data_IF_806618292530
#
_entry.id   IF_806618292530
#
_cell.length_a   1.000
_cell.length_b   1.000
_cell.length_c   1.000
_cell.angle_alpha   90.00
_cell.angle_beta   90.00
_cell.angle_gamma   90.00
#
_symmetry.space_group_name_H-M   'P 1'
#
loop_
_entity.id
_entity.type
_entity.pdbx_description
1 polymer ?
#
# COMPACT_ATOMS: atom_id res chain seq x y z
N UNK A 1 -57.59 25.22 -14.46
CA UNK A 1 -57.96 25.66 -12.93
C UNK A 1 -57.03 24.97 -11.87
N UNK A 2 -56.19 25.48 -11.47
CA UNK A 2 -55.96 25.43 -10.60
C UNK A 2 -55.10 24.07 -9.74
N UNK A 3 -54.15 23.51 -9.68
CA UNK A 3 -53.23 24.05 -8.92
C UNK A 3 -53.62 23.74 -7.49
N UNK A 4 -53.28 22.88 -6.66
CA UNK A 4 -52.65 23.12 -5.19
C UNK A 4 -51.74 22.41 -5.10
N UNK A 5 -50.49 23.06 -4.49
CA UNK A 5 -49.45 22.55 -4.05
C UNK A 5 -50.18 21.79 -2.91
N UNK A 6 -49.01 20.85 -2.44
CA UNK A 6 -48.41 20.28 -0.71
C UNK A 6 -47.17 20.67 -1.17
N UNK A 7 -46.72 21.56 -0.25
CA UNK A 7 -45.16 21.40 0.45
C UNK A 7 -45.37 20.57 1.69
N UNK A 8 -44.08 19.21 1.26
CA UNK A 8 -43.66 18.97 2.11
C UNK A 8 -42.25 18.63 1.84
N UNK A 9 -41.36 19.73 3.00
CA UNK A 9 -40.14 19.58 2.79
C UNK A 9 -39.69 18.25 3.55
N UNK A 10 -39.24 17.63 1.85
CA UNK A 10 -38.30 16.71 2.20
C UNK A 10 -36.93 17.08 2.57
N UNK A 11 -36.32 17.12 3.95
CA UNK A 11 -34.99 17.55 4.20
C UNK A 11 -34.28 16.38 2.81
N UNK A 12 -33.48 17.33 2.62
CA UNK A 12 -32.58 16.85 1.46
C UNK A 12 -31.44 16.22 2.64
N UNK A 13 -31.28 15.00 3.13
CA UNK A 13 -30.00 13.90 3.06
C UNK A 13 -28.98 14.18 2.13
N UNK A 14 -28.25 15.46 2.34
CA UNK A 14 -26.97 15.70 1.74
C UNK A 14 -26.16 14.16 2.81
N UNK A 15 -26.41 13.47 2.28
CA UNK A 15 -25.28 12.28 2.53
C UNK A 15 -24.01 12.91 1.93
N UNK A 16 -23.01 13.70 2.92
CA UNK A 16 -21.82 14.38 2.72
C UNK A 16 -20.99 13.04 2.14
N UNK A 17 -20.60 13.70 1.09
CA UNK A 17 -19.11 12.68 0.56
C UNK A 17 -18.04 12.62 1.79
N UNK A 18 -18.48 12.03 2.42
CA UNK A 18 -17.53 12.03 3.76
C UNK A 18 -16.49 12.10 2.90
N UNK A 19 -15.51 12.94 2.95
CA UNK A 19 -14.12 12.88 2.72
C UNK A 19 -13.55 12.12 3.76
N UNK A 20 -13.07 11.00 3.71
CA UNK A 20 -12.28 9.85 3.49
C UNK A 20 -11.13 10.74 4.16
N UNK A 21 -11.26 11.27 5.33
CA UNK A 21 -9.37 11.78 5.74
C UNK A 21 -8.40 10.63 5.14
N UNK A 22 -7.87 10.52 3.79
CA UNK A 22 -6.95 10.64 3.13
C UNK A 22 -5.67 11.41 4.06
N UNK A 23 -5.36 10.62 4.88
CA UNK A 23 -3.76 11.06 5.36
C UNK A 23 -2.85 10.60 4.30
N UNK A 24 -2.61 10.96 3.11
CA UNK A 24 -1.87 10.85 2.08
C UNK A 24 -0.52 11.44 3.44
N UNK A 25 0.08 10.58 3.43
CA UNK A 25 1.46 11.24 4.17
C UNK A 25 2.23 11.80 3.56
N UNK A 26 1.66 13.42 3.91
CA UNK A 26 2.01 14.53 2.90
C UNK A 26 3.35 15.09 2.30
N UNK A 27 3.93 13.79 2.27
CA UNK A 27 5.31 14.23 1.37
C UNK A 27 5.63 15.40 0.47
N UNK A 28 4.11 15.74 0.51
CA UNK A 28 4.65 16.34 -1.04
C UNK A 28 5.21 18.05 -0.42
N UNK A 29 5.23 18.35 0.43
CA UNK A 29 5.27 19.41 1.82
C UNK A 29 6.63 19.46 2.05
N UNK A 30 7.29 18.12 1.80
CA UNK A 30 8.73 18.10 2.28
C UNK A 30 9.93 17.45 1.00
N UNK A 31 9.22 16.83 0.51
CA UNK A 31 10.01 16.03 -0.50
C UNK A 31 8.87 16.02 -2.34
N UNK A 32 8.80 17.67 -2.62
CA UNK A 32 7.46 17.11 -3.36
C UNK A 32 7.50 16.22 -4.94
N UNK A 33 9.03 15.59 -5.46
CA UNK A 33 9.50 15.10 -6.11
C UNK A 33 9.14 13.10 -5.54
N UNK A 34 8.97 13.04 -4.68
CA UNK A 34 9.15 11.54 -3.70
C UNK A 34 8.22 10.70 -4.27
N UNK A 35 6.69 11.33 -4.90
CA UNK A 35 5.69 10.26 -5.33
C UNK A 35 6.11 9.95 -6.60
N UNK A 36 6.97 11.20 -7.77
CA UNK A 36 7.19 10.99 -9.23
C UNK A 36 8.13 9.42 -9.19
N UNK A 37 9.32 9.96 -8.22
CA UNK A 37 10.81 8.99 -8.22
C UNK A 37 10.34 7.77 -7.61
N UNK A 38 9.47 7.68 -6.74
CA UNK A 38 9.28 5.81 -6.20
C UNK A 38 8.27 5.37 -7.70
N UNK A 39 7.36 6.26 -8.29
CA UNK A 39 6.98 5.58 -9.40
C UNK A 39 7.32 5.16 -10.23
N UNK A 40 8.66 6.31 -10.82
CA UNK A 40 9.25 5.79 -11.67
C UNK A 40 10.33 4.77 -11.68
N UNK A 41 11.22 4.23 -10.60
CA UNK A 41 12.15 3.59 -9.65
C UNK A 41 10.97 2.01 -10.06
N UNK A 42 9.55 2.38 -9.55
CA UNK A 42 9.09 0.83 -9.25
C UNK A 42 8.56 0.43 -10.93
N UNK A 43 8.53 1.34 -11.98
CA UNK A 43 7.73 1.00 -13.26
C UNK A 43 8.69 0.81 -13.83
N UNK A 44 10.40 1.53 -13.75
CA UNK A 44 11.30 0.83 -14.04
C UNK A 44 11.76 -0.65 -14.40
N UNK A 45 11.39 -1.35 -12.89
CA UNK A 45 11.99 -2.43 -12.47
C UNK A 45 10.85 -3.51 -12.92
N UNK A 46 9.19 -2.87 -13.00
CA UNK A 46 8.27 -3.79 -13.25
C UNK A 46 8.08 -3.84 -14.89
N UNK A 47 8.72 -3.02 -15.58
CA UNK A 47 9.21 -2.95 -17.09
C UNK A 47 10.08 -4.20 -17.55
N UNK A 48 11.25 -4.51 -16.31
CA UNK A 48 12.03 -5.40 -16.49
C UNK A 48 11.50 -6.75 -16.13
N UNK A 49 10.67 -7.08 -14.90
CA UNK A 49 9.80 -7.87 -14.05
C UNK A 49 8.27 -7.53 -13.58
N UNK A 50 7.41 -8.02 -14.58
CA UNK A 50 6.48 -7.45 -14.06
C UNK A 50 5.80 -8.24 -12.75
N UNK A 51 6.65 -9.51 -12.14
CA UNK A 51 6.28 -10.57 -10.94
C UNK A 51 6.77 -9.73 -9.73
N UNK A 52 7.50 -8.92 -9.82
CA UNK A 52 7.85 -7.97 -8.83
C UNK A 52 6.98 -7.10 -8.08
N UNK A 53 6.07 -6.87 -8.73
CA UNK A 53 4.38 -6.43 -8.34
C UNK A 53 3.91 -6.90 -7.28
N UNK A 54 3.69 -8.41 -7.65
CA UNK A 54 3.21 -9.42 -6.34
C UNK A 54 4.52 -9.25 -5.09
N UNK A 55 5.46 -9.19 -5.53
CA UNK A 55 6.90 -8.97 -4.48
C UNK A 55 6.74 -7.86 -3.29
N UNK A 56 6.36 -6.64 -3.74
CA UNK A 56 6.34 -5.66 -3.55
C UNK A 56 5.27 -5.68 -2.40
N UNK A 57 4.50 -5.72 -3.23
CA UNK A 57 2.72 -6.02 -2.11
C UNK A 57 3.00 -7.01 -1.03
N UNK A 58 3.55 -8.02 -1.32
CA UNK A 58 3.83 -9.20 -0.04
C UNK A 58 4.90 -8.41 0.77
N UNK A 59 5.58 -8.09 0.49
CA UNK A 59 6.95 -7.28 0.96
C UNK A 59 6.10 -6.21 1.98
N UNK A 60 5.45 -5.57 1.57
CA UNK A 60 4.55 -4.34 2.20
C UNK A 60 2.98 -5.14 3.34
N UNK A 61 2.86 -6.40 2.96
CA UNK A 61 2.11 -6.88 4.28
C UNK A 61 3.12 -7.71 5.12
N UNK A 62 4.29 -8.18 4.39
CA UNK A 62 4.77 -9.09 5.82
C UNK A 62 5.32 -7.46 6.80
N UNK A 63 5.79 -6.58 6.17
CA UNK A 63 6.25 -5.47 6.87
C UNK A 63 5.35 -4.93 7.62
N UNK A 64 3.61 -4.55 7.58
CA UNK A 64 2.84 -3.90 7.93
C UNK A 64 2.21 -4.99 9.26
N UNK A 65 1.92 -6.67 9.03
CA UNK A 65 1.29 -7.11 10.10
C UNK A 65 2.51 -7.64 11.07
N UNK A 66 3.52 -7.70 10.94
CA UNK A 66 4.79 -7.78 11.81
C UNK A 66 5.26 -6.36 12.80
N UNK A 67 5.18 -6.16 13.57
CA UNK A 67 4.85 -5.09 14.76
C UNK A 67 5.10 -3.74 14.02
N UNK A 68 4.56 -3.37 13.07
CA UNK A 68 4.10 -2.35 12.57
C UNK A 68 4.57 -1.96 11.28
N UNK A 69 3.93 -0.67 10.37
CA UNK A 69 5.33 -0.72 8.92
C UNK A 69 5.54 0.63 9.37
N UNK A 70 7.16 -0.27 9.67
CA UNK A 70 8.15 0.72 10.13
C UNK A 70 10.10 0.13 9.52
N UNK A 71 9.62 -0.80 8.53
CA UNK A 71 10.52 -0.86 7.38
C UNK A 71 11.63 -1.60 8.21
N UNK A 72 11.26 -2.74 9.35
CA UNK A 72 12.19 -3.54 9.61
C UNK A 72 12.45 -4.31 8.97
N UNK A 73 11.45 -4.50 7.94
CA UNK A 73 11.72 -6.23 6.57
C UNK A 73 13.10 -5.56 6.22
N UNK A 74 13.38 -4.75 5.97
CA UNK A 74 14.18 -4.16 5.24
C UNK A 74 15.50 -4.33 5.49
N UNK A 75 15.61 -4.34 6.93
CA UNK A 75 16.93 -4.62 7.58
C UNK A 75 17.73 -5.71 7.40
N UNK A 76 19.02 -5.96 7.06
CA UNK A 76 20.05 -7.12 7.22
C UNK A 76 20.59 -7.16 8.39
N UNK A 77 20.47 -8.77 8.46
CA UNK A 77 20.99 -9.06 9.83
C UNK A 77 22.62 -8.48 10.09
N UNK A 78 22.97 -8.47 11.05
CA UNK A 78 24.37 -8.30 11.96
C UNK A 78 25.09 -9.23 12.80
N UNK A 79 26.25 -9.15 12.87
CA UNK A 79 26.92 -10.27 13.66
C UNK A 79 26.50 -10.52 14.83
N UNK A 80 25.78 -9.22 15.72
CA UNK A 80 25.45 -8.77 16.61
C UNK A 80 23.56 -9.23 16.66
N UNK A 81 23.09 -9.28 15.67
CA UNK A 81 21.65 -9.12 15.86
C UNK A 81 20.67 -9.88 14.65
N UNK A 82 19.89 -10.27 14.53
CA UNK A 82 18.93 -11.01 14.06
C UNK A 82 17.92 -10.24 13.05
N UNK A 83 17.50 -9.80 12.04
CA UNK A 83 16.74 -9.36 11.50
C UNK A 83 15.52 -10.09 10.97
N UNK A 84 14.21 -9.39 10.93
CA UNK A 84 13.04 -9.49 10.96
C UNK A 84 12.60 -10.41 9.35
N UNK A 85 13.84 -9.79 8.51
CA UNK A 85 13.87 -10.17 6.77
C UNK A 85 14.37 -11.83 7.11
N UNK A 86 15.00 -12.53 8.35
CA UNK A 86 15.64 -13.88 8.17
C UNK A 86 14.76 -14.19 9.03
N UNK A 87 13.57 -14.06 9.18
CA UNK A 87 12.24 -14.82 9.93
C UNK A 87 11.97 -15.68 8.73
N UNK A 88 11.72 -17.17 9.20
CA UNK A 88 11.05 -18.04 8.29
C UNK A 88 9.97 -17.83 7.15
N UNK A 89 9.33 -16.71 7.76
CA UNK A 89 8.27 -16.46 6.67
C UNK A 89 8.54 -15.06 5.58
N UNK A 90 9.86 -14.25 6.67
CA UNK A 90 10.27 -13.72 5.31
C UNK A 90 11.10 -13.76 3.88
N UNK A 91 11.75 -15.17 4.45
CA UNK A 91 12.68 -15.83 3.17
C UNK A 91 12.42 -16.15 1.42
N UNK A 92 11.13 -15.72 1.47
CA UNK A 92 10.60 -15.61 0.07
C UNK A 92 10.57 -14.41 -0.31
N UNK A 93 10.46 -13.22 0.30
CA UNK A 93 10.37 -11.82 0.21
C UNK A 93 11.66 -11.51 -1.02
N UNK A 94 11.40 -10.79 -1.94
CA UNK A 94 12.12 -10.57 -2.83
C UNK A 94 11.38 -9.11 -3.60
N UNK A 95 12.23 -8.01 -4.23
CA UNK A 95 11.97 -6.64 -4.48
C UNK A 95 12.72 -5.51 -3.93
N UNK A 96 13.20 -6.14 -2.32
CA UNK A 96 14.17 -5.62 -1.57
C UNK A 96 15.14 -4.65 -2.67
N UNK A 97 15.98 -4.32 -4.08
CA UNK A 97 16.72 -3.95 -4.87
C UNK A 97 15.97 -2.30 -5.58
N UNK A 98 14.31 -3.14 -5.48
CA UNK A 98 13.64 -1.86 -5.92
C UNK A 98 13.33 -1.16 -5.00
N UNK A 99 13.37 -1.05 -3.80
CA UNK A 99 13.29 -0.07 -2.36
C UNK A 99 14.42 0.29 -2.41
N UNK A 100 15.82 -0.07 -2.50
CA UNK A 100 17.21 0.23 -2.65
C UNK A 100 17.41 1.76 -3.55
N UNK A 101 16.61 1.68 -4.61
CA UNK A 101 17.29 2.50 -6.12
C UNK A 101 16.31 3.31 -6.08
N UNK A 102 14.51 3.00 -5.30
CA UNK A 102 14.03 4.46 -4.90
C UNK A 102 14.71 4.94 -3.75
N UNK A 103 15.34 4.65 -2.78
CA UNK A 103 15.77 5.34 -2.05
C UNK A 103 17.16 6.11 -2.10
N UNK A 104 18.17 5.61 -2.78
CA UNK A 104 19.03 6.32 -3.28
C UNK A 104 18.56 7.73 -4.38
N UNK A 105 17.71 6.92 -5.26
CA UNK A 105 17.35 8.20 -6.57
C UNK A 105 16.87 9.85 -5.04
N UNK A 106 15.70 9.24 -4.30
CA UNK A 106 15.29 10.29 -2.95
C UNK A 106 16.06 10.71 -2.24
N UNK A 107 17.29 10.09 -1.75
CA UNK A 107 18.57 11.11 -0.63
C UNK A 107 19.13 11.93 -1.51
N UNK A 108 18.95 11.47 -2.92
CA UNK A 108 19.91 12.82 -4.13
C UNK A 108 19.12 13.99 -3.94
N UNK A 109 17.75 13.99 -3.97
CA UNK A 109 16.85 14.97 -3.97
C UNK A 109 16.14 15.92 -2.70
N UNK A 110 16.28 14.85 -1.71
CA UNK A 110 15.60 14.99 -0.46
C UNK A 110 15.86 14.12 0.77
N UNK A 111 17.17 14.59 1.34
CA UNK A 111 18.13 14.23 2.24
C UNK A 111 16.91 13.64 3.58
N UNK A 112 17.24 12.41 4.02
CA UNK A 112 16.25 11.90 5.76
C UNK A 112 14.88 11.52 5.43
N UNK A 113 14.38 11.44 3.87
CA UNK A 113 13.12 10.57 4.19
C UNK A 113 13.17 9.44 4.11
N UNK A 114 12.15 8.90 5.06
CA UNK A 114 11.59 7.56 5.50
C UNK A 114 11.57 6.35 4.62
N UNK A 115 12.04 4.95 4.64
CA UNK A 115 11.69 3.89 3.89
C UNK A 115 10.38 3.34 4.07
N UNK A 116 10.11 3.46 4.68
CA UNK A 116 8.07 2.99 4.79
C UNK A 116 7.47 3.73 3.87
N UNK A 117 7.49 4.94 3.43
CA UNK A 117 6.66 5.58 2.67
C UNK A 117 7.17 4.80 1.36
N UNK A 118 7.81 4.61 0.46
CA UNK A 118 8.59 4.04 -0.56
C UNK A 118 7.67 2.95 -1.06
N UNK A 119 7.56 1.90 -0.16
CA UNK A 119 6.61 1.13 -0.32
C UNK A 119 4.88 1.49 0.24
N UNK A 120 4.53 2.51 0.49
CA UNK A 120 3.24 3.09 0.34
C UNK A 120 3.14 3.93 -0.76
N UNK A 121 4.04 4.62 -1.08
CA UNK A 121 3.41 5.52 -1.96
C UNK A 121 3.32 4.82 -3.46
N UNK A 122 3.50 4.29 -3.47
CA UNK A 122 3.33 2.70 -4.72
C UNK A 122 1.79 1.96 -5.14
N UNK A 123 1.18 1.81 -3.33
CA UNK A 123 0.11 1.10 -3.06
C UNK A 123 -1.24 2.38 -3.30
N UNK A 124 -0.65 3.74 -2.76
CA UNK A 124 -1.77 5.10 -3.67
C UNK A 124 -2.54 4.97 -5.51
N UNK A 125 -1.43 4.48 -6.08
CA UNK A 125 -1.86 4.21 -7.82
C UNK A 125 -2.48 3.37 -8.15
N UNK A 126 -3.77 3.00 -8.21
CA UNK A 126 -4.69 2.82 -8.58
C UNK A 126 -4.90 2.39 -10.32
N UNK A 127 -3.70 3.41 -11.13
CA UNK A 127 -3.44 2.85 -12.15
C UNK A 127 -2.81 1.51 -12.14
N UNK A 128 -1.85 1.05 -11.32
CA UNK A 128 -1.23 -0.14 -11.15
C UNK A 128 -1.81 -0.83 -11.33
N UNK A 129 -3.11 -1.13 -10.17
CA UNK A 129 -4.06 -2.37 -10.64
C UNK A 129 -4.79 -2.28 -11.95
N UNK A 130 -5.01 -1.68 -12.82
CA UNK A 130 -6.14 -1.32 -13.65
C UNK A 130 -5.17 -1.86 -14.79
N UNK A 131 -3.59 -1.76 -15.29
CA UNK A 131 -3.25 -2.17 -16.44
C UNK A 131 -2.97 -2.96 -16.06
N UNK A 132 -1.72 -3.29 -16.97
CA UNK A 132 -0.35 -3.98 -17.94
C UNK A 132 -0.28 -5.47 -16.56
N UNK A 133 0.07 -4.62 -14.94
CA UNK A 133 0.31 -5.45 -14.24
C UNK A 133 -1.05 -6.69 -13.29
N UNK A 134 -2.23 -5.96 -13.39
CA UNK A 134 -3.28 -6.36 -12.82
C UNK A 134 -3.24 -8.18 -12.97
N UNK A 135 -2.54 -8.80 -13.66
CA UNK A 135 -2.72 -10.08 -13.98
C UNK A 135 -1.46 -10.75 -12.55
N UNK A 136 -0.54 -10.24 -13.03
CA UNK A 136 0.58 -10.80 -11.24
C UNK A 136 -0.09 -10.21 -10.05
N UNK A 137 -0.65 -8.85 -10.13
CA UNK A 137 -1.54 -8.74 -8.86
C UNK A 137 -2.65 -9.82 -8.33
N UNK A 138 -3.44 -10.04 -9.29
CA UNK A 138 -4.51 -10.70 -9.17
C UNK A 138 -4.24 -12.30 -8.74
N UNK A 139 -3.15 -12.69 -9.58
CA UNK A 139 -2.56 -14.22 -9.41
C UNK A 139 -2.20 -14.00 -7.33
N UNK A 140 -1.61 -13.17 -6.93
CA UNK A 140 -1.10 -12.92 -5.69
C UNK A 140 -2.00 -12.82 -5.04
N UNK A 141 -3.07 -11.90 -4.79
CA UNK A 141 -4.58 -11.71 -4.11
C UNK A 141 -5.43 -12.40 -3.90
N UNK A 142 -5.62 -14.15 -5.21
CA UNK A 142 -6.34 -14.72 -5.07
C UNK A 142 -5.59 -16.19 -5.08
N UNK A 143 -5.19 -16.94 -4.04
CA UNK A 143 -4.77 -18.30 -3.84
C UNK A 143 -5.22 -18.72 -3.19
N UNK A 144 -5.04 -20.34 -3.17
CA UNK A 144 -5.98 -21.46 -3.13
C UNK A 144 -6.40 -20.92 -1.63
N UNK A 145 -5.78 -20.28 -0.70
CA UNK A 145 -6.54 -20.24 1.01
C UNK A 145 -7.71 -19.10 0.86
N UNK A 146 -7.52 -18.59 -0.72
CA UNK A 146 -9.06 -18.01 -0.25
C UNK A 146 -10.10 -18.40 -0.48
N UNK A 147 -10.38 -19.74 -0.47
CA UNK A 147 -11.16 -20.50 -0.53
C UNK A 147 -12.26 -20.56 0.37
N UNK A 148 -11.43 -20.72 1.33
CA UNK A 148 -11.94 -19.82 3.26
C UNK A 148 -13.21 -18.66 3.40
N UNK A 149 -12.72 -17.59 2.49
CA UNK A 149 -13.45 -16.41 2.28
C UNK A 149 -14.54 -16.49 1.33
N UNK A 150 -14.72 -17.67 0.65
CA UNK A 150 -16.17 -17.80 -0.32
C UNK A 150 -17.15 -19.02 1.04
N UNK A 151 -16.09 -19.75 1.29
CA UNK A 151 -17.15 -20.61 2.29
C UNK A 151 -17.92 -20.28 3.23
N UNK A 152 -17.59 -18.76 4.09
CA UNK A 152 -17.99 -18.00 5.13
C UNK A 152 -18.86 -17.32 4.84
N UNK A 153 -20.30 -17.59 5.28
CA UNK A 153 -21.82 -16.61 4.92
C UNK A 153 -21.12 -14.91 5.05
N UNK A 154 -20.55 -14.45 6.15
CA UNK A 154 -20.25 -13.35 6.38
C UNK A 154 -19.26 -12.48 5.33
N UNK A 155 -18.33 -13.09 4.37
CA UNK A 155 -17.78 -12.71 3.43
C UNK A 155 -18.32 -12.93 2.43
N UNK A 156 -18.57 -13.86 1.64
CA UNK A 156 -19.59 -14.55 0.65
C UNK A 156 -20.40 -13.37 -0.19
N UNK A 157 -20.68 -12.53 0.17
CA UNK A 157 -21.47 -11.62 -0.04
C UNK A 157 -20.50 -10.24 -0.91
N UNK A 158 -19.42 -10.38 -0.13
CA UNK A 158 -18.53 -9.45 -0.33
C UNK A 158 -17.68 -9.90 -1.85
N UNK A 159 -17.27 -11.19 -1.50
CA UNK A 159 -16.46 -12.06 -2.49
C UNK A 159 -17.30 -11.86 -3.96
N UNK A 160 -18.88 -12.25 -4.05
CA UNK A 160 -19.41 -11.39 -4.59
C UNK A 160 -19.89 -10.86 -5.11
N UNK A 161 -19.74 -9.78 -4.55
CA UNK A 161 -19.71 -8.00 -5.17
C UNK A 161 -18.29 -7.81 -5.53
N UNK A 162 -17.90 -8.40 -5.77
CA UNK A 162 -16.04 -7.91 -5.77
C UNK A 162 -16.05 -8.68 -7.90
N UNK A 163 -16.83 -9.94 -7.40
CA UNK A 163 -16.79 -10.30 -9.13
C UNK A 163 -17.68 -9.85 -9.90
N UNK A 164 -18.81 -9.45 -9.65
CA UNK A 164 -19.70 -8.74 -10.30
C UNK A 164 -19.14 -7.11 -10.53
N UNK A 165 -18.32 -6.71 -9.69
CA UNK A 165 -18.30 -4.97 -10.07
C UNK A 165 -16.63 -5.43 -9.40
N UNK A 166 -15.75 -5.39 -10.73
CA UNK A 166 -14.18 -5.27 -10.39
C UNK A 166 -13.55 -3.83 -9.89
N UNK A 167 -14.12 -2.94 -10.26
CA UNK A 167 -14.38 -1.56 -10.11
C UNK A 167 -14.32 -1.00 -8.54
N UNK A 168 -15.06 -1.64 -8.00
CA UNK A 168 -15.67 -1.49 -6.22
C UNK A 168 -14.62 -2.48 -5.59
N UNK A 169 -14.09 -3.66 -6.12
CA UNK A 169 -12.58 -4.49 -5.65
C UNK A 169 -11.60 -3.77 -5.62
N UNK A 170 -11.47 -2.80 -6.67
CA UNK A 170 -10.10 -2.03 -6.89
C UNK A 170 -10.11 -0.92 -5.53
N UNK A 171 -11.17 -0.25 -5.70
CA UNK A 171 -11.46 1.01 -4.98
C UNK A 171 -11.32 0.14 -3.34
N UNK A 172 -12.04 -0.70 -2.46
CA UNK A 172 -11.91 -1.21 -1.41
C UNK A 172 -10.43 -1.80 -0.93
N UNK A 173 -9.66 -2.37 -2.07
CA UNK A 173 -8.42 -2.96 -1.81
C UNK A 173 -7.50 -1.61 -1.73
N UNK A 174 -7.04 -0.67 -2.02
CA UNK A 174 -6.82 0.16 -2.26
C UNK A 174 -7.25 1.21 -0.50
N UNK A 175 -8.20 1.22 -0.48
CA UNK A 175 -8.91 1.79 0.56
C UNK A 175 -8.25 0.87 2.14
N UNK A 176 -7.93 -0.43 2.06
CA UNK A 176 -7.72 -1.79 2.50
C UNK A 176 -6.18 -1.49 2.89
N UNK A 177 -5.26 -1.44 1.79
CA UNK A 177 -3.89 -1.23 1.98
C UNK A 177 -3.97 0.64 2.39
N UNK A 178 -4.43 1.81 2.38
CA UNK A 178 -3.76 2.84 2.72
C UNK A 178 -3.97 2.61 4.78
N UNK A 179 -5.17 1.67 4.96
CA UNK A 179 -5.63 1.57 6.25
C UNK A 179 -4.22 1.00 6.31
N UNK A 180 -4.08 -0.53 6.21
CA UNK A 180 -2.74 -0.99 6.18
C UNK A 180 -1.51 -0.29 6.62
N UNK A 181 -1.49 0.43 5.61
CA UNK A 181 0.04 1.29 5.61
C UNK A 181 -0.15 1.93 7.21
N UNK A 182 -1.14 2.20 7.71
CA UNK A 182 -1.07 3.01 8.68
C UNK A 182 -0.89 2.29 10.58
N UNK A 183 -0.98 1.06 10.08
CA UNK A 183 -0.71 0.14 11.55
C UNK A 183 1.01 0.50 12.05
N UNK A 184 0.75 0.64 13.30
CA UNK A 184 2.13 0.94 14.10
C UNK A 184 2.85 1.97 13.64
N UNK A 185 2.81 2.88 12.90
CA UNK A 185 3.65 3.75 12.17
C UNK A 185 4.64 4.62 13.23
N UNK A 186 5.97 4.21 13.44
CA UNK A 186 6.58 5.35 14.23
C UNK A 186 6.59 6.55 13.78
N UNK A 187 6.12 7.31 14.72
CA UNK A 187 6.03 9.17 14.37
C UNK A 187 7.17 9.29 15.52
N UNK A 188 7.85 10.54 14.99
CA UNK A 188 8.59 11.60 15.60
C UNK A 188 9.73 10.76 16.31
N UNK A 189 9.74 11.00 17.65
CA UNK A 189 11.16 10.29 18.32
C UNK A 189 11.34 8.95 18.47
N UNK A 190 10.29 8.56 18.11
CA UNK A 190 9.98 7.03 18.18
C UNK A 190 10.38 6.20 16.66
N UNK A 191 10.99 6.91 15.91
CA UNK A 191 11.65 6.24 14.64
C UNK A 191 12.92 7.11 13.93
N UNK A 192 13.55 6.35 13.11
CA UNK A 192 14.52 6.88 12.61
C UNK A 192 14.21 7.32 10.94
N UNK A 193 14.88 8.30 10.33
CA UNK A 193 15.14 8.19 8.40
C UNK A 193 16.51 7.49 8.37
N UNK A 194 16.25 6.04 8.06
CA UNK A 194 17.34 5.40 7.93
C UNK A 194 18.30 6.13 6.32
N UNK A 195 19.42 6.05 6.46
CA UNK A 195 20.19 6.78 5.14
C UNK A 195 20.14 5.08 4.25
N UNK A 196 20.17 4.40 4.49
CA UNK A 196 20.10 3.11 3.23
C UNK A 196 18.64 2.22 4.37
N UNK A 197 18.17 1.88 3.63
CA UNK A 197 16.78 0.90 4.27
C UNK A 197 17.06 -0.56 4.91
N UNK A 198 18.69 -1.10 3.96
CA UNK A 198 18.75 -2.19 4.98
C UNK A 198 19.76 -1.81 6.52
N UNK A 199 20.30 -1.14 6.84
CA UNK A 199 21.05 -0.83 7.64
C UNK A 199 20.79 0.35 8.53
N UNK A 200 20.36 0.17 10.44
CA UNK A 200 20.41 1.13 11.45
C UNK A 200 21.16 2.00 11.23
N UNK A 201 20.94 3.34 11.51
CA UNK A 201 21.81 4.37 11.41
C UNK A 201 23.10 4.59 12.41
#
# INVERSE_FOLDING_TARGET
MAMLLVLLIGVGVGTGIGAANSLQMDYSTICPFAESTVKNAVNKALRNDPTLAAALLRMHFHDCFVEGCDGSVLVDSTEDNTAEKDSPGNLSLRGFEVVDDAKEQLEEQCPGIVCVPILLQWLLEMQFFRGTYSRSVKVFIFQEQDQALYMTTSTRAIVNGYTMNQARFFLDFQQAMVKMARLDVKEGPKGEARKKCRKIN
#
